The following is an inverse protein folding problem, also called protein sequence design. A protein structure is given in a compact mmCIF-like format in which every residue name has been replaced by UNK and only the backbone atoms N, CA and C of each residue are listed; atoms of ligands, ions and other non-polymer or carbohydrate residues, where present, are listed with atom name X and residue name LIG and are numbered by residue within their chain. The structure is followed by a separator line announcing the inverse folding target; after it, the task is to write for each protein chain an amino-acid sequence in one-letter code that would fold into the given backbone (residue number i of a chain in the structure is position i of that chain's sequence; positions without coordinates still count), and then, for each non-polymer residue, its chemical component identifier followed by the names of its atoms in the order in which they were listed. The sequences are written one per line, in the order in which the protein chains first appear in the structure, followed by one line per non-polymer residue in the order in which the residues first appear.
data_IF_201085250955
#
_entry.id   IF_201085250955
#
_cell.length_a   1.000
_cell.length_b   1.000
_cell.length_c   1.000
_cell.angle_alpha   90.00
_cell.angle_beta   90.00
_cell.angle_gamma   90.00
#
_symmetry.space_group_name_H-M   'P 1'
#
loop_
_entity.id
_entity.type
_entity.pdbx_description
1 polymer ?
#
# COMPACT_ATOMS: atom_id res chain seq x y z
N UNK A 1 -9.31 11.36 -1.70
CA UNK A 1 -9.04 9.46 -1.37
C UNK A 1 -9.71 9.15 -3.05
N UNK A 2 -8.66 8.89 -3.65
CA UNK A 2 -9.56 8.82 -5.18
C UNK A 2 -8.61 6.89 -5.24
N UNK A 3 -9.71 6.07 -4.85
CA UNK A 3 -9.29 5.05 -5.35
C UNK A 3 -9.22 4.07 -6.80
N UNK A 4 -7.54 4.26 -6.94
CA UNK A 4 -7.19 3.93 -8.57
C UNK A 4 -7.60 2.83 -8.21
N UNK A 5 -8.28 2.00 -9.51
CA UNK A 5 -8.25 0.97 -10.76
C UNK A 5 -7.52 -0.50 -9.56
N UNK A 6 -8.81 -1.24 -9.39
CA UNK A 6 -8.34 -2.45 -9.12
C UNK A 6 -8.10 -3.15 -9.90
N UNK A 7 -6.51 -3.40 -10.66
CA UNK A 7 -6.37 -4.42 -11.82
C UNK A 7 -6.16 -5.61 -10.91
N UNK A 8 -6.87 -6.84 -11.11
CA UNK A 8 -6.54 -7.87 -10.86
C UNK A 8 -5.69 -8.78 -11.67
N UNK A 9 -4.25 -8.66 -11.43
CA UNK A 9 -3.51 -9.77 -12.74
C UNK A 9 -3.18 -10.78 -11.40
N UNK A 10 -2.63 -11.73 -11.98
CA UNK A 10 -1.76 -12.56 -11.37
C UNK A 10 -0.61 -12.23 -11.05
N UNK A 11 0.25 -12.04 -10.17
CA UNK A 11 1.49 -11.82 -10.35
C UNK A 11 2.05 -12.14 -8.68
N UNK A 12 3.45 -12.49 -8.59
CA UNK A 12 3.76 -12.63 -7.46
C UNK A 12 3.72 -11.36 -5.66
N UNK A 13 3.19 -12.06 -5.24
CA UNK A 13 2.84 -11.29 -4.28
C UNK A 13 4.10 -10.75 -3.08
N UNK A 14 4.32 -9.33 -3.08
CA UNK A 14 5.74 -8.44 -2.36
C UNK A 14 5.61 -9.21 -1.06
N UNK A 15 4.83 -9.41 -0.40
CA UNK A 15 4.56 -9.97 0.93
C UNK A 15 5.06 -11.46 1.21
N UNK A 16 4.52 -12.45 0.13
CA UNK A 16 4.72 -13.59 0.41
C UNK A 16 5.26 -14.41 -0.63
N UNK A 17 5.79 -13.87 -1.52
CA UNK A 17 6.44 -14.40 -2.46
C UNK A 17 5.83 -15.31 -3.67
N UNK A 18 4.55 -15.74 -3.14
CA UNK A 18 4.06 -16.71 -3.90
C UNK A 18 3.21 -16.25 -4.91
N UNK A 19 3.14 -16.63 -6.38
CA UNK A 19 2.65 -16.33 -7.86
C UNK A 19 0.64 -16.76 -7.28
N UNK A 20 0.39 -15.62 -7.04
CA UNK A 20 -1.42 -15.60 -7.20
C UNK A 20 -2.11 -14.22 -7.93
N UNK A 21 -3.42 -14.17 -7.35
CA UNK A 21 -4.18 -13.28 -7.18
C UNK A 21 -3.69 -12.35 -6.59
N UNK A 22 -3.05 -10.60 -7.28
CA UNK A 22 -2.37 -9.89 -6.68
C UNK A 22 -3.52 -8.30 -7.28
N UNK A 23 -3.73 -7.66 -5.59
CA UNK A 23 -3.99 -6.22 -6.04
C UNK A 23 -2.87 -5.18 -5.97
N UNK A 24 -2.96 -4.00 -6.33
CA UNK A 24 -1.85 -3.46 -6.73
C UNK A 24 -2.23 -1.98 -5.71
N UNK A 25 -1.54 -1.86 -4.30
CA UNK A 25 -1.42 -1.42 -3.38
C UNK A 25 -0.77 -0.29 -2.71
N UNK A 26 -1.15 1.05 -3.06
CA UNK A 26 -0.15 2.13 -3.53
C UNK A 26 -0.60 3.13 -2.30
N UNK A 27 0.89 3.14 -1.17
CA UNK A 27 0.41 4.21 -0.07
C UNK A 27 1.65 5.26 -0.46
N UNK A 28 0.88 6.77 -0.13
CA UNK A 28 1.60 8.45 -0.10
C UNK A 28 2.34 7.93 1.27
N UNK A 29 3.36 8.35 1.13
CA UNK A 29 3.97 8.98 2.44
C UNK A 29 4.49 10.52 2.36
N UNK A 30 4.10 11.16 3.07
CA UNK A 30 4.59 12.49 3.39
C UNK A 30 6.18 12.38 4.55
N UNK A 31 6.82 13.09 4.72
CA UNK A 31 7.82 13.56 5.27
C UNK A 31 8.43 14.64 5.47
N UNK A 32 8.69 15.90 6.29
CA UNK A 32 9.14 16.85 6.43
C UNK A 32 10.42 16.70 7.03
N UNK A 33 11.55 17.15 6.07
CA UNK A 33 12.81 17.51 6.68
C UNK A 33 13.08 18.55 7.61
N UNK A 34 13.29 17.84 8.90
CA UNK A 34 13.33 18.91 9.58
C UNK A 34 14.18 20.31 9.68
N UNK A 35 15.62 19.41 9.07
CA UNK A 35 16.51 21.14 8.64
C UNK A 35 16.58 21.75 7.65
N UNK A 36 15.20 21.53 6.60
CA UNK A 36 15.49 23.03 5.58
C UNK A 36 13.69 22.59 5.56
N UNK A 37 12.67 22.25 5.78
CA UNK A 37 10.99 22.58 6.29
C UNK A 37 10.44 21.93 4.82
N UNK A 38 11.65 21.13 4.33
CA UNK A 38 10.61 20.76 3.12
C UNK A 38 10.26 19.18 3.30
N UNK A 39 9.08 19.64 2.92
CA UNK A 39 8.19 18.00 2.31
C UNK A 39 8.12 17.55 1.45
N UNK A 40 8.84 16.39 1.79
CA UNK A 40 8.98 15.29 0.54
C UNK A 40 7.71 14.34 0.89
N UNK A 41 7.22 14.34 -0.36
CA UNK A 41 6.18 13.08 -0.97
C UNK A 41 6.18 12.00 -1.69
N UNK A 42 6.24 11.10 -1.26
CA UNK A 42 6.72 9.43 -1.42
C UNK A 42 5.42 8.60 -1.99
N UNK A 43 5.47 8.41 -3.45
CA UNK A 43 4.67 7.28 -3.76
C UNK A 43 5.41 5.72 -3.71
N UNK A 44 4.53 4.82 -3.30
CA UNK A 44 5.30 3.23 -2.88
C UNK A 44 4.08 2.58 -3.28
N UNK A 45 4.45 1.63 -5.11
CA UNK A 45 2.97 0.87 -5.03
C UNK A 45 3.77 -0.80 -4.60
N UNK A 46 2.63 -1.74 -4.33
CA UNK A 46 3.32 -2.91 -3.99
C UNK A 46 2.05 -4.05 -4.33
N UNK A 47 1.94 -5.16 -5.29
CA UNK A 47 1.84 -6.08 -5.79
C UNK A 47 1.40 -7.08 -4.56
N UNK A 48 -0.09 -7.06 -4.03
CA UNK A 48 0.13 -7.55 -2.64
C UNK A 48 -1.45 -8.60 -3.23
N UNK A 49 -1.35 -9.65 -2.54
CA UNK A 49 -2.13 -10.89 -2.18
C UNK A 49 -3.41 -10.61 -1.28
N UNK A 50 -4.56 -11.31 -1.54
CA UNK A 50 -5.50 -11.41 -0.65
C UNK A 50 -5.40 -11.32 0.59
N UNK A 51 -4.86 -12.84 0.66
CA UNK A 51 -4.45 -12.71 2.33
C UNK A 51 -3.32 -12.27 2.87
N UNK A 52 -2.28 -11.58 2.15
CA UNK A 52 -1.95 -10.18 3.20
C UNK A 52 -2.33 -9.29 3.09
N UNK A 53 -3.52 -8.48 1.89
CA UNK A 53 -3.93 -7.91 2.52
C UNK A 53 -4.65 -7.10 3.49
N UNK A 54 -5.05 -8.02 3.95
CA UNK A 54 -6.26 -8.34 5.17
C UNK A 54 -4.85 -8.40 6.91
N UNK A 55 -3.43 -8.49 6.37
CA UNK A 55 -2.38 -8.09 7.69
C UNK A 55 -2.32 -6.59 7.26
N UNK A 56 -2.34 -6.17 5.98
CA UNK A 56 -1.85 -4.89 6.35
C UNK A 56 -2.93 -3.56 6.26
N UNK A 57 -4.08 -3.68 5.70
CA UNK A 57 -5.21 -2.99 6.08
C UNK A 57 -5.10 -2.42 7.41
N UNK A 58 -5.07 -1.17 7.48
CA UNK A 58 -5.33 -0.61 8.85
C UNK A 58 -6.14 -0.64 9.16
N UNK A 59 -6.65 -1.04 11.00
CA UNK A 59 -8.36 -1.47 11.17
C UNK A 59 -8.98 0.16 11.27
N UNK A 60 -9.16 0.37 9.84
CA UNK A 60 -10.19 1.67 9.88
C UNK A 60 -11.63 0.74 10.70
N UNK A 61 -11.40 0.83 12.47
CA UNK A 61 -12.33 0.09 12.98
C UNK A 61 -12.08 0.60 14.20
N UNK A 62 -12.13 1.46 15.12
CA UNK A 62 -13.19 1.86 16.44
C UNK A 62 -11.59 2.79 16.96
N UNK A 63 -11.90 3.95 16.75
CA UNK A 63 -12.16 5.13 17.47
C UNK A 63 -12.81 4.72 19.33
N UNK A 64 -11.53 4.99 19.93
CA UNK A 64 -11.98 4.64 21.41
C UNK A 64 -12.26 6.24 22.05
#
# INVERSE_FOLDING_TARGET
MLLKNLILTCSYCDVCGEEKKTELMCCEYSYTNELDDITITEESCWSICNDCSNLIKPRIGHKY
#
